data_IF_315464086608
#
_entry.id   IF_315464086608
#
_cell.length_a   1.000
_cell.length_b   1.000
_cell.length_c   1.000
_cell.angle_alpha   90.00
_cell.angle_beta   90.00
_cell.angle_gamma   90.00
#
_symmetry.space_group_name_H-M   'P 1'
#
loop_
_entity.id
_entity.type
_entity.pdbx_description
1 polymer ?
#
# COMPACT_ATOMS: atom_id res chain seq x y z
N UNK A 1 -20.39 0.21 -10.46
CA UNK A 1 -19.11 1.30 -10.28
C UNK A 1 -18.82 1.06 -9.14
N UNK A 2 -17.62 0.58 -9.00
CA UNK A 2 -16.73 0.69 -7.25
C UNK A 2 -16.64 1.88 -6.86
N UNK A 3 -17.33 2.79 -5.37
CA UNK A 3 -16.82 4.12 -5.32
C UNK A 3 -15.06 3.62 -4.69
N UNK A 4 -14.55 4.92 -5.17
CA UNK A 4 -13.26 4.94 -4.61
C UNK A 4 -12.83 5.13 -3.41
N UNK A 5 -11.88 3.86 -3.41
CA UNK A 5 -12.11 3.83 -1.17
C UNK A 5 -11.22 5.30 -0.67
N UNK A 6 -11.92 5.57 0.31
CA UNK A 6 -11.94 6.81 0.54
C UNK A 6 -10.50 6.96 1.27
N UNK A 7 -9.50 7.30 1.62
CA UNK A 7 -8.06 7.26 1.95
C UNK A 7 -8.21 8.11 3.73
N UNK A 8 -7.77 7.21 4.65
CA UNK A 8 -7.70 7.88 6.26
C UNK A 8 -5.92 7.37 6.38
N UNK A 9 -5.82 8.86 6.44
CA UNK A 9 -4.30 8.97 6.90
C UNK A 9 -3.80 8.12 8.39
N UNK A 10 -2.79 7.93 8.60
CA UNK A 10 -2.45 7.77 9.94
C UNK A 10 -0.74 8.01 9.94
N UNK A 11 -0.51 7.87 11.20
CA UNK A 11 0.99 8.27 11.75
C UNK A 11 1.41 6.78 12.29
N UNK A 12 2.79 6.42 12.04
CA UNK A 12 3.71 5.52 12.70
C UNK A 12 4.68 5.69 13.73
N UNK A 13 4.43 5.44 15.10
CA UNK A 13 5.83 5.78 15.26
C UNK A 13 6.82 4.97 15.73
N UNK A 14 8.20 5.07 15.21
CA UNK A 14 8.92 3.55 15.23
C UNK A 14 9.60 3.67 16.70
N UNK A 15 10.02 2.40 17.16
CA UNK A 15 10.58 2.30 18.31
C UNK A 15 12.08 3.04 18.92
N UNK A 16 12.66 3.40 17.52
CA UNK A 16 13.71 3.96 17.56
C UNK A 16 13.60 5.52 17.66
N UNK A 17 12.01 6.14 17.18
CA UNK A 17 11.71 7.53 17.64
C UNK A 17 11.42 8.39 17.00
N UNK A 18 11.58 7.16 15.28
CA UNK A 18 11.17 8.32 14.33
C UNK A 18 9.85 8.10 13.87
N UNK A 19 9.41 9.05 12.69
CA UNK A 19 7.92 9.05 12.62
C UNK A 19 7.29 9.12 11.56
N UNK A 20 6.50 7.77 10.66
CA UNK A 20 6.32 7.71 9.57
C UNK A 20 4.96 8.41 9.10
N UNK A 21 4.85 8.79 8.32
CA UNK A 21 2.96 9.35 7.62
C UNK A 21 2.56 8.12 6.62
N UNK A 22 1.51 8.03 6.78
CA UNK A 22 0.86 7.34 5.51
C UNK A 22 -0.67 7.36 5.17
N UNK A 23 -0.79 6.59 4.32
CA UNK A 23 -2.76 7.03 3.87
C UNK A 23 -3.21 4.82 3.58
N UNK A 24 -4.26 4.74 3.97
CA UNK A 24 -4.76 3.41 4.30
C UNK A 24 -6.02 3.56 3.20
N UNK A 25 -5.88 3.28 2.29
CA UNK A 25 -6.87 3.47 1.46
C UNK A 25 -8.23 2.51 1.49
N UNK A 26 -8.47 1.29 1.90
CA UNK A 26 -9.53 0.80 2.30
C UNK A 26 -9.01 -0.15 3.70
N UNK A 27 -9.42 -0.54 4.66
CA UNK A 27 -8.81 -0.81 6.17
C UNK A 27 -8.76 -2.05 6.21
N UNK A 28 -7.46 -2.40 6.61
CA UNK A 28 -6.77 -3.56 6.36
C UNK A 28 -5.92 -4.11 4.91
N UNK A 29 -6.06 -3.11 3.68
CA UNK A 29 -5.78 -3.84 2.96
C UNK A 29 -4.62 -3.27 2.02
N UNK A 30 -4.34 -1.84 1.60
CA UNK A 30 -3.45 -0.93 1.01
C UNK A 30 -3.36 -0.20 1.61
N UNK A 31 -1.57 0.20 2.36
CA UNK A 31 -0.94 1.12 2.84
C UNK A 31 -0.22 1.63 2.00
N UNK A 32 -0.08 3.05 1.46
CA UNK A 32 1.02 3.44 0.92
C UNK A 32 1.98 4.45 2.47
N UNK A 33 3.33 3.91 2.57
CA UNK A 33 4.06 4.90 3.81
C UNK A 33 5.20 5.53 3.24
N UNK A 34 5.13 7.17 3.78
CA UNK A 34 6.31 7.68 3.59
C UNK A 34 7.53 7.99 4.56
N UNK A 35 8.41 7.25 3.62
CA UNK A 35 9.88 7.45 4.43
C UNK A 35 10.02 8.95 4.08
N UNK A 36 10.38 9.74 5.70
CA UNK A 36 11.14 11.19 5.65
C UNK A 36 12.86 11.37 5.63
N UNK A 37 13.29 10.16 5.59
CA UNK A 37 14.83 9.27 5.17
C UNK A 37 15.00 9.03 3.85
N UNK A 38 14.04 8.54 2.95
CA UNK A 38 14.17 8.12 1.92
C UNK A 38 13.08 9.38 0.68
N UNK A 39 12.85 10.15 0.79
CA UNK A 39 12.00 11.33 -0.51
C UNK A 39 11.85 9.98 -1.58
N UNK A 40 12.64 9.70 -2.47
CA UNK A 40 11.98 8.78 -3.33
C UNK A 40 11.41 7.73 -3.48
N UNK A 41 11.09 7.30 -2.28
CA UNK A 41 10.93 5.48 -1.80
C UNK A 41 9.37 6.16 -1.16
N UNK A 42 8.28 5.56 -1.68
CA UNK A 42 7.03 5.16 -1.04
C UNK A 42 6.89 3.19 -1.12
N UNK A 43 6.72 2.65 0.16
CA UNK A 43 6.66 1.34 0.30
C UNK A 43 5.35 1.12 0.19
N UNK A 44 4.59 0.46 -0.42
CA UNK A 44 3.19 -0.03 -0.77
C UNK A 44 2.85 -1.54 -0.03
N UNK A 45 2.14 -1.57 0.96
CA UNK A 45 2.03 -2.84 1.79
C UNK A 45 0.15 -3.27 0.99
N UNK A 46 0.31 -4.54 0.44
CA UNK A 46 -1.57 -4.57 -0.19
C UNK A 46 -1.23 -5.94 0.08
N UNK A 47 -2.36 -6.96 0.54
CA UNK A 47 -3.15 -8.01 0.34
C UNK A 47 -2.57 -9.00 -0.90
N UNK A 48 -1.84 -10.20 -0.81
CA UNK A 48 -1.70 -11.06 -2.01
C UNK A 48 -3.22 -11.08 -3.06
N UNK A 49 -4.44 -10.97 -1.84
CA UNK A 49 -5.64 -11.39 -2.73
C UNK A 49 -6.05 -9.78 -3.81
N UNK A 50 -5.85 -8.40 -3.15
CA UNK A 50 -6.25 -7.71 -3.88
C UNK A 50 -4.93 -7.63 -4.74
N UNK A 51 -3.60 -7.62 -4.65
CA UNK A 51 -3.05 -7.85 -5.97
C UNK A 51 -2.98 -8.58 -7.00
N UNK A 52 -3.26 -9.72 -6.40
CA UNK A 52 -4.26 -10.58 -7.60
C UNK A 52 -5.26 -10.01 -8.40
N UNK A 53 -6.09 -9.45 -7.46
CA UNK A 53 -7.34 -9.37 -8.39
C UNK A 53 -7.73 -7.60 -8.93
N UNK A 54 -6.30 -7.26 -9.40
CA UNK A 54 -6.40 -5.99 -10.23
C UNK A 54 -7.23 -5.97 -11.39
N UNK A 55 -7.86 -4.55 -11.96
CA UNK A 55 -8.61 -4.62 -13.17
C UNK A 55 -7.92 -5.27 -14.55
N UNK A 56 -8.13 -4.94 -15.71
CA UNK A 56 -7.62 -5.04 -17.10
C UNK A 56 -6.94 -3.91 -17.04
N UNK A 57 -5.98 -3.63 -17.64
CA UNK A 57 -4.93 -2.38 -17.83
C UNK A 57 -4.18 -2.12 -16.90
N UNK A 58 -4.25 -2.70 -15.84
CA UNK A 58 -3.36 -2.39 -14.73
C UNK A 58 -2.15 -3.02 -14.57
N UNK A 59 -0.63 -2.63 -14.42
CA UNK A 59 0.42 -2.94 -14.49
C UNK A 59 1.02 -4.64 -14.20
N UNK A 60 0.11 -4.89 -12.98
CA UNK A 60 0.02 -6.05 -12.38
C UNK A 60 -1.29 -7.05 -12.87
N UNK A 61 -1.66 -6.76 -13.79
CA UNK A 61 -2.79 -7.53 -14.06
C UNK A 61 -2.52 -9.21 -14.78
N UNK A 62 -2.69 -10.05 -14.38
CA UNK A 62 -2.29 -11.84 -14.68
C UNK A 62 -0.81 -11.58 -14.09
N UNK A 63 -0.62 -10.54 -13.13
CA UNK A 63 0.72 -11.58 -11.95
C UNK A 63 0.34 -12.82 -11.46
N UNK A 64 1.60 -13.11 -10.92
CA UNK A 64 1.09 -14.62 -10.44
C UNK A 64 2.46 -15.07 -9.36
N UNK A 65 2.21 -15.07 -7.75
CA UNK A 65 3.17 -15.65 -7.17
C UNK A 65 3.99 -16.82 -7.14
N UNK A 66 5.50 -16.70 -7.54
CA UNK A 66 6.07 -17.85 -7.74
C UNK A 66 6.70 -17.95 -6.27
N UNK A 67 6.21 -19.30 -6.06
CA UNK A 67 6.65 -20.02 -4.42
C UNK A 67 8.73 -20.42 -4.70
N UNK A 68 9.51 -20.09 -3.86
CA UNK A 68 10.56 -20.63 -3.96
C UNK A 68 10.91 -21.48 -2.86
#
# INVERSE_FOLDING_TARGET
MSVPAVPIPFLLRLTDGRTWSGVEFEPGRFVCVYHPDEINLCSIAVTLTDLLNVPEGHPLYGAKVEER
#
